data_IF_739042399053
#
_entry.id   IF_739042399053
#
_cell.length_a   1.000
_cell.length_b   1.000
_cell.length_c   1.000
_cell.angle_alpha   90.00
_cell.angle_beta   90.00
_cell.angle_gamma   90.00
#
_symmetry.space_group_name_H-M   'P 1'
#
loop_
_entity.id
_entity.type
_entity.pdbx_description
1 polymer ?
#
# COMPACT_ATOMS: atom_id res chain seq x y z
N UNK A 1 29.57 23.08 -40.93
CA UNK A 1 28.95 22.41 -39.47
C UNK A 1 28.27 22.82 -38.39
N UNK A 2 27.05 23.40 -38.48
CA UNK A 2 26.83 24.03 -37.28
C UNK A 2 26.25 23.19 -36.79
N UNK A 3 27.08 21.98 -35.61
CA UNK A 3 26.73 20.75 -34.77
C UNK A 3 26.02 21.74 -33.64
N UNK A 4 24.40 21.36 -33.99
CA UNK A 4 23.30 22.32 -32.98
C UNK A 4 22.89 21.78 -31.24
N UNK A 5 23.68 22.40 -30.49
CA UNK A 5 23.98 22.10 -29.10
C UNK A 5 22.25 22.01 -28.61
N UNK A 6 21.36 22.46 -29.04
CA UNK A 6 20.26 22.27 -28.20
C UNK A 6 19.44 20.91 -28.22
N UNK A 7 20.24 19.53 -29.46
CA UNK A 7 19.63 18.46 -29.17
C UNK A 7 20.37 17.46 -28.49
N UNK A 8 21.36 17.71 -27.95
CA UNK A 8 22.07 16.98 -27.00
C UNK A 8 21.75 16.71 -25.82
N UNK A 9 21.70 18.65 -25.00
CA UNK A 9 20.86 19.01 -23.84
C UNK A 9 19.79 18.42 -23.44
N UNK A 10 18.76 18.27 -24.56
CA UNK A 10 17.45 17.62 -23.99
C UNK A 10 17.44 16.30 -24.43
N UNK A 11 18.15 15.74 -24.91
CA UNK A 11 18.13 13.96 -24.81
C UNK A 11 18.73 13.66 -23.24
N UNK A 12 19.70 14.54 -22.80
CA UNK A 12 20.20 14.06 -21.28
C UNK A 12 19.57 14.54 -20.68
N UNK A 13 18.63 15.22 -20.25
CA UNK A 13 17.42 15.55 -19.60
C UNK A 13 16.12 14.96 -19.81
N UNK A 14 16.02 14.77 -20.59
CA UNK A 14 15.18 13.69 -20.91
C UNK A 14 15.47 11.98 -20.41
N UNK A 15 16.56 11.75 -20.40
CA UNK A 15 17.40 10.22 -20.07
C UNK A 15 17.49 10.17 -18.57
N UNK A 16 18.14 11.65 -17.82
CA UNK A 16 17.84 12.08 -16.43
C UNK A 16 16.28 11.24 -16.20
N UNK A 17 15.26 12.21 -16.73
CA UNK A 17 13.93 11.69 -15.93
C UNK A 17 13.50 10.31 -16.31
N UNK A 18 13.78 10.07 -17.37
CA UNK A 18 13.08 8.54 -17.21
C UNK A 18 13.99 7.13 -16.40
N UNK A 19 15.22 7.63 -15.88
CA UNK A 19 15.94 6.68 -15.03
C UNK A 19 15.74 7.27 -13.91
N UNK A 20 15.11 8.49 -13.40
CA UNK A 20 14.18 8.68 -11.97
C UNK A 20 13.52 8.07 -11.72
N UNK A 21 12.31 7.86 -13.23
CA UNK A 21 10.95 7.57 -13.10
C UNK A 21 11.34 6.34 -12.75
N UNK A 22 12.29 5.13 -13.53
CA UNK A 22 12.22 3.62 -13.44
C UNK A 22 12.67 3.48 -11.63
N UNK A 23 13.69 4.04 -11.39
CA UNK A 23 14.10 4.41 -10.19
C UNK A 23 13.25 4.58 -8.98
N UNK A 24 12.09 5.03 -8.93
CA UNK A 24 10.95 5.76 -8.11
C UNK A 24 10.13 4.58 -8.37
N UNK A 25 9.67 4.12 -9.45
CA UNK A 25 8.84 3.43 -9.86
C UNK A 25 9.20 1.93 -9.26
N UNK A 26 11.25 1.56 -9.27
CA UNK A 26 10.99 0.17 -8.28
C UNK A 26 11.29 0.76 -7.25
N UNK A 27 11.58 1.44 -6.23
CA UNK A 27 11.61 1.95 -5.32
C UNK A 27 10.35 1.27 -4.71
N UNK A 28 9.09 2.30 -5.41
CA UNK A 28 8.21 2.11 -4.31
C UNK A 28 7.37 0.38 -4.55
N UNK A 29 7.87 0.03 -5.49
CA UNK A 29 7.43 -1.60 -6.13
C UNK A 29 7.53 -2.19 -4.97
N UNK A 30 9.22 -2.39 -4.50
CA UNK A 30 9.84 -3.36 -3.65
C UNK A 30 9.47 -2.72 -1.91
N UNK A 31 8.62 -1.32 -1.95
CA UNK A 31 8.50 -0.66 -0.40
C UNK A 31 7.20 -1.59 -0.40
N UNK A 32 6.51 -1.76 -1.28
CA UNK A 32 4.85 -1.97 -1.61
C UNK A 32 4.48 -3.65 -1.55
N UNK A 33 5.43 -4.39 -2.19
CA UNK A 33 5.84 -5.51 -2.11
C UNK A 33 5.80 -6.56 -1.08
N UNK A 34 7.10 -5.53 -0.40
CA UNK A 34 8.11 -6.48 1.23
C UNK A 34 6.53 -5.70 2.23
N UNK A 35 6.25 -4.76 2.11
CA UNK A 35 5.13 -4.49 3.40
C UNK A 35 3.91 -5.34 2.92
N UNK A 36 3.96 -5.35 1.80
CA UNK A 36 2.36 -5.83 1.36
C UNK A 36 2.13 -7.83 1.48
N UNK A 37 3.56 -8.31 2.00
CA UNK A 37 3.67 -9.55 1.73
C UNK A 37 3.50 -9.61 3.21
N UNK A 38 4.23 -9.12 4.23
CA UNK A 38 4.40 -8.83 5.56
C UNK A 38 3.21 -8.87 6.16
N UNK A 39 2.42 -7.77 6.12
CA UNK A 39 0.85 -7.77 6.08
C UNK A 39 0.01 -8.79 5.71
N UNK A 40 0.06 -9.53 4.80
CA UNK A 40 -0.82 -10.73 4.28
C UNK A 40 -0.84 -11.36 5.15
N UNK A 41 0.63 -11.94 5.32
CA UNK A 41 0.95 -13.12 5.84
C UNK A 41 0.16 -13.11 7.50
N UNK A 42 0.19 -11.62 8.43
CA UNK A 42 -0.39 -11.41 9.60
C UNK A 42 -1.60 -11.20 9.46
N UNK A 43 -2.04 -10.44 8.55
CA UNK A 43 -3.62 -11.06 8.61
C UNK A 43 -4.59 -11.81 8.48
N UNK A 44 -3.57 -13.13 7.86
CA UNK A 44 -4.01 -14.45 7.06
C UNK A 44 -4.22 -14.77 8.65
N UNK A 45 -3.21 -14.98 9.10
CA UNK A 45 -2.82 -16.05 10.88
C UNK A 45 -4.12 -15.51 11.76
N UNK A 46 -3.78 -13.85 11.69
CA UNK A 46 -4.94 -13.31 12.73
C UNK A 46 -6.38 -13.95 12.14
N UNK A 47 -6.89 -13.89 10.89
CA UNK A 47 -8.28 -14.52 10.31
C UNK A 47 -8.57 -15.59 10.85
N UNK A 48 -7.28 -16.58 10.46
CA UNK A 48 -7.70 -17.85 10.68
C UNK A 48 -7.72 -18.38 12.27
N UNK A 49 -7.13 -17.42 13.16
CA UNK A 49 -7.00 -17.67 14.63
C UNK A 49 -8.17 -17.26 15.16
N UNK A 50 -8.84 -15.82 14.76
CA UNK A 50 -10.37 -15.64 14.83
C UNK A 50 -11.45 -16.08 14.88
N UNK A 51 -11.03 -17.44 13.58
CA UNK A 51 -12.68 -18.19 13.83
C UNK A 51 -13.25 -19.44 14.62
N UNK A 52 -11.55 -19.45 15.75
CA UNK A 52 -12.16 -20.09 16.35
C UNK A 52 -12.71 -20.09 17.92
N UNK A 53 -13.72 -21.32 17.88
CA UNK A 53 -15.02 -21.05 19.62
C UNK A 53 -13.91 -20.14 20.50
N UNK A 54 -14.89 -18.78 21.48
CA UNK A 54 -14.02 -18.11 21.93
C UNK A 54 -12.88 -17.23 21.84
N UNK A 55 -12.42 -16.82 20.45
CA UNK A 55 -11.43 -16.07 19.76
C UNK A 55 -12.14 -15.02 19.46
N UNK A 56 -11.63 -13.87 19.28
CA UNK A 56 -12.41 -12.12 18.87
C UNK A 56 -12.81 -12.16 18.17
N UNK A 57 -13.27 -13.28 16.54
CA UNK A 57 -13.78 -13.25 15.23
C UNK A 57 -15.37 -13.22 15.84
N UNK A 58 -15.51 -13.37 17.03
CA UNK A 58 -17.11 -13.80 17.57
C UNK A 58 -18.05 -12.47 17.52
N UNK A 59 -17.43 -11.29 17.10
CA UNK A 59 -18.19 -10.16 17.30
C UNK A 59 -18.06 -9.25 15.54
N UNK A 60 -18.97 -9.19 15.40
CA UNK A 60 -19.28 -8.29 14.14
C UNK A 60 -18.14 -7.32 13.82
N UNK A 61 -17.49 -6.46 15.06
CA UNK A 61 -17.12 -5.48 14.37
C UNK A 61 -15.28 -5.84 14.26
N UNK A 62 -14.86 -7.35 14.08
CA UNK A 62 -13.89 -7.90 14.47
C UNK A 62 -13.59 -8.63 12.78
N UNK A 63 -14.85 -9.14 12.38
CA UNK A 63 -15.67 -9.44 10.79
C UNK A 63 -15.29 -8.59 9.79
N UNK A 64 -16.17 -7.51 10.33
CA UNK A 64 -16.48 -5.71 9.33
C UNK A 64 -14.72 -5.81 8.89
N UNK A 65 -13.94 -5.95 10.20
CA UNK A 65 -12.03 -4.73 10.45
C UNK A 65 -11.71 -5.88 9.32
N UNK A 66 -11.68 -7.33 9.63
CA UNK A 66 -11.25 -8.38 8.63
C UNK A 66 -11.40 -8.03 7.26
N UNK A 67 -12.52 -7.80 7.15
CA UNK A 67 -13.37 -7.63 5.57
C UNK A 67 -12.46 -6.54 5.02
N UNK A 68 -12.68 -5.48 5.45
CA UNK A 68 -11.92 -4.20 4.89
C UNK A 68 -10.50 -4.29 5.10
N UNK A 69 -9.87 -4.28 6.10
CA UNK A 69 -8.26 -5.04 5.47
C UNK A 69 -8.30 -5.82 4.75
N UNK A 70 -9.40 -6.96 4.34
CA UNK A 70 -8.44 -7.74 3.04
C UNK A 70 -8.91 -6.45 1.90
N UNK A 71 -9.98 -6.03 1.60
CA UNK A 71 -9.75 -5.20 0.32
C UNK A 71 -8.80 -4.34 0.70
N UNK A 72 -8.16 -3.69 1.60
CA UNK A 72 -7.12 -2.69 1.46
C UNK A 72 -5.96 -3.39 0.47
N UNK A 73 -5.81 -5.28 1.24
CA UNK A 73 -4.89 -6.01 0.64
C UNK A 73 -4.91 -6.03 -0.57
N UNK A 74 -6.13 -5.78 -1.56
CA UNK A 74 -6.44 -5.99 -2.91
C UNK A 74 -6.38 -4.56 -3.73
N UNK A 75 -6.37 -3.77 -3.10
CA UNK A 75 -6.31 -2.31 -3.23
C UNK A 75 -4.62 -2.32 -3.52
N UNK A 76 -4.01 -2.65 -2.36
CA UNK A 76 -2.41 -2.93 -2.13
C UNK A 76 -1.82 -3.67 -3.68
N UNK A 77 -2.71 -4.76 -3.63
CA UNK A 77 -2.37 -5.42 -4.85
C UNK A 77 -2.14 -4.73 -6.29
N UNK A 78 -3.25 -4.19 -6.41
CA UNK A 78 -3.21 -2.98 -8.00
C UNK A 78 -2.63 -1.85 -7.72
N UNK A 79 -2.10 -1.17 -7.03
CA UNK A 79 -0.57 -0.49 -6.17
C UNK A 79 0.59 -0.99 -6.77
N UNK A 80 0.79 -2.46 -6.57
CA UNK A 80 1.85 -2.79 -6.71
C UNK A 80 1.88 -3.33 -8.38
N UNK A 81 0.84 -3.48 -8.64
CA UNK A 81 0.59 -3.88 -10.45
C UNK A 81 0.79 -1.80 -10.99
N UNK A 82 0.32 -1.09 -10.26
CA UNK A 82 0.37 0.38 -11.07
C UNK A 82 2.40 0.56 -10.88
N UNK A 83 2.71 0.44 -9.58
CA UNK A 83 3.64 0.43 -9.77
C UNK A 83 4.92 -0.05 -10.28
N UNK A 84 4.66 -1.37 -10.57
CA UNK A 84 5.18 -2.14 -12.12
C UNK A 84 5.03 -0.98 -13.47
N UNK A 85 3.85 -0.95 -13.40
CA UNK A 85 3.23 0.29 -14.78
C UNK A 85 4.37 1.24 -15.04
N UNK A 86 4.61 1.69 -13.89
CA UNK A 86 5.51 2.85 -13.79
C UNK A 86 6.75 2.73 -14.24
N UNK A 87 7.46 1.88 -13.93
CA UNK A 87 8.64 1.03 -14.37
C UNK A 87 8.70 1.21 -15.80
N UNK A 88 7.98 0.41 -16.25
CA UNK A 88 7.59 0.27 -17.62
C UNK A 88 7.42 1.58 -18.78
N UNK A 89 7.39 2.49 -18.07
CA UNK A 89 6.53 3.53 -18.81
C UNK A 89 7.97 4.75 -18.65
N UNK A 90 8.43 4.61 -17.45
CA UNK A 90 10.16 4.57 -17.67
C UNK A 90 10.38 4.35 -18.39
N UNK A 91 10.81 3.11 -18.99
CA UNK A 91 11.67 2.24 -19.57
C UNK A 91 10.94 2.53 -21.16
N UNK A 92 10.32 3.06 -21.35
CA UNK A 92 9.68 3.60 -23.10
C UNK A 92 10.30 4.78 -23.03
N UNK A 93 10.14 5.74 -22.19
CA UNK A 93 10.10 7.20 -22.06
C UNK A 93 12.06 7.23 -22.48
N UNK A 94 13.08 6.04 -21.84
CA UNK A 94 13.99 5.90 -22.23
C UNK A 94 14.42 5.34 -23.30
N UNK A 95 13.75 5.04 -24.46
CA UNK A 95 13.38 4.10 -25.60
C UNK A 95 14.16 4.78 -26.99
N UNK A 96 15.25 4.57 -27.41
CA UNK A 96 15.60 5.40 -28.84
C UNK A 96 14.77 5.45 -29.83
N UNK A 97 13.46 4.55 -30.13
CA UNK A 97 12.84 4.43 -31.08
C UNK A 97 11.64 5.82 -30.72
N UNK A 98 11.40 6.58 -31.28
CA UNK A 98 10.41 7.98 -31.05
C UNK A 98 8.77 7.14 -30.74
N UNK A 99 8.26 6.64 -31.76
CA UNK A 99 7.24 5.61 -31.82
C UNK A 99 6.84 4.61 -30.82
N UNK A 100 7.73 4.23 -29.79
CA UNK A 100 7.69 3.66 -28.69
C UNK A 100 6.92 5.00 -27.38
N UNK A 101 7.40 5.81 -27.76
CA UNK A 101 7.01 6.79 -26.34
C UNK A 101 5.14 6.88 -25.99
N UNK A 102 5.18 6.89 -24.78
CA UNK A 102 3.98 6.95 -24.50
C UNK A 102 2.94 8.30 -24.64
N UNK A 103 1.87 8.18 -24.96
CA UNK A 103 1.06 9.88 -25.22
C UNK A 103 1.36 9.90 -23.23
N UNK A 104 1.22 11.39 -24.16
CA UNK A 104 1.15 12.30 -22.46
C UNK A 104 -0.07 12.07 -21.65
N UNK A 105 -1.27 12.33 -21.84
CA UNK A 105 -2.42 11.87 -21.20
C UNK A 105 -2.77 10.63 -20.76
N UNK A 106 -2.34 9.21 -21.58
CA UNK A 106 -1.87 7.68 -20.94
C UNK A 106 -1.34 7.75 -19.70
N UNK A 107 -0.17 8.62 -20.28
CA UNK A 107 0.85 8.39 -18.37
C UNK A 107 -0.08 9.24 -17.45
N UNK A 108 -0.71 10.49 -17.88
CA UNK A 108 -1.11 11.28 -16.76
C UNK A 108 -2.27 10.25 -15.87
N UNK A 109 -3.36 9.30 -16.69
CA UNK A 109 -4.28 9.09 -16.72
C UNK A 109 -4.08 7.57 -15.58
N UNK A 110 -2.81 6.79 -16.09
CA UNK A 110 -2.62 5.79 -15.10
C UNK A 110 -1.72 6.29 -13.90
N UNK A 111 -1.34 7.39 -13.98
CA UNK A 111 -0.95 8.17 -12.83
C UNK A 111 -1.88 8.62 -11.74
N UNK A 112 -3.19 9.10 -12.11
CA UNK A 112 -4.20 9.58 -11.57
C UNK A 112 -4.87 8.24 -10.76
N UNK A 113 -5.36 7.50 -11.46
CA UNK A 113 -5.29 6.14 -11.14
C UNK A 113 -4.48 5.61 -9.94
N UNK A 114 -3.29 5.26 -9.41
CA UNK A 114 -2.20 5.48 -9.14
C UNK A 114 -2.93 6.05 -7.50
N UNK A 115 -2.59 7.51 -8.15
CA UNK A 115 -3.51 8.09 -6.51
C UNK A 115 -4.63 7.58 -5.97
N UNK A 116 -5.99 7.67 -6.86
CA UNK A 116 -6.57 6.88 -6.08
C UNK A 116 -6.86 5.72 -5.73
N UNK A 117 -6.00 4.98 -6.19
CA UNK A 117 -6.16 3.34 -5.64
C UNK A 117 -5.21 3.44 -4.44
N UNK A 118 -4.29 3.99 -4.41
CA UNK A 118 -3.61 4.13 -2.79
C UNK A 118 -4.34 5.06 -1.84
N UNK A 119 -4.99 6.32 -2.38
CA UNK A 119 -6.14 6.64 -1.40
C UNK A 119 -7.26 5.69 -0.68
N UNK A 120 -7.79 5.15 -1.75
CA UNK A 120 -8.96 3.79 -1.09
C UNK A 120 -8.69 3.16 -0.21
N UNK A 121 -7.05 2.48 -0.64
CA UNK A 121 -6.18 1.51 0.18
C UNK A 121 -6.45 1.96 1.44
N UNK A 122 -5.45 3.50 1.66
CA UNK A 122 -5.53 3.70 2.83
C UNK A 122 -6.70 4.00 3.66
N UNK A 123 -7.68 4.78 3.10
CA UNK A 123 -9.27 4.75 3.66
C UNK A 123 -9.45 3.04 4.58
N UNK A 124 -9.88 2.45 3.37
CA UNK A 124 -9.85 0.78 3.93
C UNK A 124 -9.44 0.27 5.02
N UNK A 125 -7.88 0.44 4.82
CA UNK A 125 -7.01 0.01 5.78
C UNK A 125 -7.52 0.75 7.04
N UNK A 126 -7.35 2.11 7.21
CA UNK A 126 -7.63 2.64 8.76
C UNK A 126 -9.53 2.32 9.13
N UNK A 127 -10.11 2.10 7.91
CA UNK A 127 -11.35 1.78 8.77
C UNK A 127 -11.01 0.21 9.17
N UNK A 128 -10.72 -0.61 8.83
CA UNK A 128 -10.23 -1.90 9.27
C UNK A 128 -9.75 -2.11 10.74
N UNK A 129 -8.40 -1.41 10.49
CA UNK A 129 -7.36 -0.91 11.89
C UNK A 129 -8.49 -0.57 12.73
N UNK A 130 -9.32 0.44 12.64
CA UNK A 130 -10.08 1.26 13.49
C UNK A 130 -10.88 -0.02 14.45
N UNK A 131 -11.32 -0.60 13.28
CA UNK A 131 -12.37 -2.16 13.87
C UNK A 131 -11.66 -2.66 14.52
N UNK A 132 -10.65 -3.24 14.25
CA UNK A 132 -9.87 -4.37 15.05
C UNK A 132 -9.02 -4.01 16.35
N UNK A 133 -8.75 -2.57 15.80
CA UNK A 133 -8.08 -2.19 17.65
C UNK A 133 -9.34 -1.56 18.21
N UNK A 134 -10.35 -1.34 17.99
CA UNK A 134 -12.09 -1.41 18.62
C UNK A 134 -12.38 -2.59 19.56
N UNK A 135 -12.33 -3.24 18.39
CA UNK A 135 -12.54 -4.68 19.03
C UNK A 135 -11.66 -5.15 20.46
N UNK A 136 -10.08 -5.00 19.77
CA UNK A 136 -9.17 -5.59 20.91
C UNK A 136 -9.41 -4.37 22.57
N UNK A 137 -9.50 -3.48 22.15
CA UNK A 137 -9.54 -2.41 23.20
C UNK A 137 -10.73 -2.37 23.87
N UNK A 138 -12.23 -2.89 23.65
CA UNK A 138 -13.32 -3.75 23.92
C UNK A 138 -12.65 -4.72 25.15
N UNK A 139 -11.96 -5.82 24.20
CA UNK A 139 -11.57 -7.03 25.04
C UNK A 139 -11.18 -6.81 26.08
N UNK A 140 -10.09 -5.49 26.03
CA UNK A 140 -9.39 -5.27 27.16
C UNK A 140 -9.63 -4.93 28.67
N UNK A 141 -10.70 -4.28 28.44
CA UNK A 141 -11.57 -3.93 29.19
C UNK A 141 -12.92 -4.90 29.53
N UNK A 142 -13.47 -5.59 29.08
CA UNK A 142 -14.16 -6.51 29.36
C UNK A 142 -13.24 -7.89 30.45
N UNK A 143 -11.41 -8.07 30.05
CA UNK A 143 -11.26 -9.00 30.65
C UNK A 143 -10.40 -8.62 31.66
N UNK A 144 -10.52 -6.59 32.45
CA UNK A 144 -10.05 -6.14 33.43
C UNK A 144 -10.86 -6.62 34.62
N UNK A 145 -12.19 -6.71 33.84
CA UNK A 145 -13.81 -7.13 35.18
C UNK A 145 -13.19 -8.33 35.22
N UNK A 146 -12.99 -9.47 34.88
CA UNK A 146 -13.23 -10.82 34.95
C UNK A 146 -11.42 -10.74 36.06
N UNK A 147 -10.79 -10.30 36.01
CA UNK A 147 -9.52 -10.61 37.02
C UNK A 147 -9.96 -10.50 38.31
N UNK A 148 -11.21 -9.96 38.85
CA UNK A 148 -11.30 -9.86 40.00
C UNK A 148 -12.68 -11.25 40.60
N UNK A 149 -12.69 -12.22 39.58
CA UNK A 149 -13.54 -13.34 39.61
C UNK A 149 -12.74 -14.25 40.21
N UNK A 150 -13.04 -15.11 40.57
CA UNK A 150 -11.82 -17.01 41.31
C UNK A 150 -11.86 -18.15 40.22
N UNK A 151 -12.68 -17.68 38.95
CA UNK A 151 -12.31 -18.46 37.62
C UNK A 151 -12.22 -17.53 36.60
N UNK A 152 -11.04 -17.50 36.43
CA UNK A 152 -10.64 -16.25 35.35
C UNK A 152 -9.41 -17.03 34.46
N UNK A 153 -9.15 -18.39 33.96
CA UNK A 153 -8.13 -18.73 33.01
C UNK A 153 -8.29 -18.06 31.31
N UNK A 154 -8.68 -16.90 31.35
CA UNK A 154 -9.02 -16.77 29.90
C UNK A 154 -7.46 -15.76 29.61
N UNK A 155 -6.99 -16.19 28.53
CA UNK A 155 -5.69 -15.33 27.77
C UNK A 155 -5.68 -13.81 27.95
N UNK A 156 -5.22 -13.38 28.20
CA UNK A 156 -4.51 -12.01 27.80
C UNK A 156 -4.43 -11.69 26.20
N UNK A 157 -4.52 -10.06 25.89
CA UNK A 157 -4.56 -9.74 24.60
C UNK A 157 -3.04 -9.92 24.21
N UNK A 158 -3.13 -11.83 22.79
CA UNK A 158 -2.26 -12.19 22.54
C UNK A 158 -1.21 -11.46 22.14
N UNK A 159 0.20 -11.99 21.71
CA UNK A 159 1.24 -10.94 20.55
C UNK A 159 0.36 -11.12 19.16
N UNK A 160 -0.61 -12.17 18.95
CA UNK A 160 -0.72 -11.98 17.49
C UNK A 160 -2.00 -11.00 17.09
N UNK A 161 -2.69 -10.72 18.68
CA UNK A 161 -3.19 -9.18 18.61
C UNK A 161 -2.80 -7.88 18.38
N UNK A 162 -1.17 -7.53 18.70
CA UNK A 162 -0.56 -6.69 18.45
C UNK A 162 0.16 -7.18 16.73
N UNK A 163 0.65 -7.62 16.63
CA UNK A 163 1.30 -8.09 15.14
C UNK A 163 -0.39 -7.75 14.11
N UNK A 164 -1.37 -7.59 14.28
CA UNK A 164 -2.21 -7.51 12.95
C UNK A 164 -2.75 -5.90 13.11
N UNK A 165 -2.48 -5.45 14.11
CA UNK A 165 -2.70 -3.73 14.52
C UNK A 165 -0.93 -3.18 13.76
N UNK A 166 0.12 -3.77 14.02
CA UNK A 166 1.65 -3.67 13.25
C UNK A 166 1.08 -4.22 11.69
N UNK A 167 0.17 -4.98 11.22
CA UNK A 167 0.47 -5.33 9.59
C UNK A 167 -0.69 -4.26 9.16
N UNK A 168 -1.61 -3.71 9.78
CA UNK A 168 -2.34 -2.74 9.30
C UNK A 168 -1.74 -1.37 9.08
N UNK A 169 -0.15 -1.16 10.17
CA UNK A 169 0.52 0.40 10.14
C UNK A 169 1.17 -0.52 8.56
N UNK A 170 2.01 -1.40 8.64
CA UNK A 170 2.58 -1.74 7.48
C UNK A 170 1.50 -1.63 6.07
N UNK A 171 0.78 -2.18 6.18
CA UNK A 171 -0.19 -1.60 4.81
C UNK A 171 -0.78 -0.23 4.59
N UNK A 172 -0.96 0.47 5.71
CA UNK A 172 -1.06 2.31 4.87
C UNK A 172 0.23 2.77 4.73
N UNK A 173 1.31 2.26 5.31
CA UNK A 173 2.68 3.02 5.02
C UNK A 173 3.22 2.55 3.72
N UNK A 174 2.68 1.40 2.91
CA UNK A 174 2.99 0.96 1.60
C UNK A 174 1.71 1.76 0.59
N UNK A 175 0.65 2.13 0.70
CA UNK A 175 -0.22 2.76 0.20
C UNK A 175 0.68 4.02 0.24
N UNK A 176 0.97 4.71 1.16
CA UNK A 176 1.74 6.04 1.43
C UNK A 176 2.75 6.08 0.74
N UNK A 177 3.50 4.88 0.54
CA UNK A 177 4.77 5.27 -0.47
C UNK A 177 4.25 5.08 -1.94
N UNK A 178 3.34 4.45 -1.90
CA UNK A 178 2.92 4.34 -3.67
C UNK A 178 1.99 5.91 -4.04
N UNK A 179 1.62 6.15 -2.96
CA UNK A 179 0.73 7.51 -3.12
C UNK A 179 1.76 8.65 -3.77
N UNK A 180 2.68 8.87 -2.83
CA UNK A 180 4.18 9.96 -2.93
C UNK A 180 4.65 9.40 -4.27
N UNK A 181 5.20 8.50 -4.68
CA UNK A 181 5.23 8.56 -6.26
C UNK A 181 4.40 8.63 -7.13
N UNK A 182 3.85 8.13 -6.82
CA UNK A 182 2.04 8.45 -7.80
C UNK A 182 2.53 10.16 -8.11
N UNK A 183 2.22 10.99 -6.67
CA UNK A 183 2.45 12.36 -6.79
C UNK A 183 3.66 12.89 -7.82
N UNK A 184 4.48 12.42 -7.32
CA UNK A 184 6.24 12.90 -7.41
C UNK A 184 5.93 12.53 -8.94
N UNK A 185 5.66 11.52 -9.58
CA UNK A 185 5.74 11.12 -11.24
C UNK A 185 5.13 12.23 -11.58
N UNK A 186 3.63 12.53 -11.09
CA UNK A 186 2.70 12.95 -11.80
C UNK A 186 2.77 14.82 -11.82
N UNK A 187 4.03 15.81 -10.85
CA UNK A 187 4.63 16.77 -10.83
C UNK A 187 5.39 16.66 -12.18
N UNK A 188 6.24 15.55 -11.84
CA UNK A 188 7.03 15.82 -13.13
C UNK A 188 6.37 16.11 -14.70
N UNK A 189 6.05 15.10 -14.48
CA UNK A 189 5.45 15.28 -16.36
C UNK A 189 4.01 16.60 -16.20
N UNK A 190 4.22 17.14 -15.55
CA UNK A 190 3.23 18.33 -15.46
C UNK A 190 3.75 19.51 -15.55
N UNK A 191 5.23 19.49 -14.57
CA UNK A 191 5.90 20.63 -15.12
C UNK A 191 6.38 21.26 -16.13
N UNK A 192 6.26 22.09 -16.73
CA UNK A 192 6.48 22.57 -18.16
C UNK A 192 8.43 22.32 -18.39
#
# INVERSE_FOLDING_TARGET
>A
MSQNPDITSSSSTLRAIGQKFRLIGWISFWIQLVLGVVSTVILLLFAISSQRPGSAGNNAGAGFGIFLAICGLVALGVGIYLAFRYTRLGAQLLSANPNNRPRKSETVQVLRLGVIVNLLGILLTLLGAQAIVGTLAARAITQTQIFFSPQGNQPFISGLDMFVVQANTNTVMAHFGGLIASLWLLNRITKP
#
